data_IF_729848240463
#
_entry.id   IF_729848240463
#
_cell.length_a   1.000
_cell.length_b   1.000
_cell.length_c   1.000
_cell.angle_alpha   90.00
_cell.angle_beta   90.00
_cell.angle_gamma   90.00
#
_symmetry.space_group_name_H-M   'P 1'
#
loop_
_entity.id
_entity.type
_entity.pdbx_description
1 polymer ?
#
# COMPACT_ATOMS: atom_id res chain seq x y z
N UNK A 1 14.84 -1.35 -30.83
CA UNK A 1 14.94 -3.08 -31.01
C UNK A 1 13.65 -3.80 -30.43
N UNK A 2 12.86 -4.83 -30.90
CA UNK A 2 11.61 -5.38 -30.06
C UNK A 2 12.16 -6.25 -29.13
N UNK A 3 12.44 -6.47 -27.89
CA UNK A 3 12.26 -7.48 -27.24
C UNK A 3 11.42 -8.37 -26.62
N UNK A 4 11.24 -9.52 -26.16
CA UNK A 4 10.77 -10.56 -26.15
C UNK A 4 11.01 -10.71 -24.62
N UNK A 5 9.61 -10.12 -23.76
CA UNK A 5 9.75 -10.14 -22.20
C UNK A 5 9.20 -11.36 -21.81
N UNK A 6 9.86 -11.93 -20.97
CA UNK A 6 9.15 -12.68 -19.95
C UNK A 6 7.86 -12.57 -18.80
N UNK A 7 8.56 -11.59 -18.30
CA UNK A 7 7.57 -11.17 -16.48
C UNK A 7 7.47 -9.87 -16.96
N UNK A 8 6.24 -9.14 -16.23
CA UNK A 8 5.84 -7.85 -16.33
C UNK A 8 5.37 -7.66 -15.23
N UNK A 9 6.40 -6.51 -14.13
CA UNK A 9 5.43 -7.01 -12.80
C UNK A 9 4.49 -6.02 -12.55
N UNK A 10 3.92 -5.49 -11.38
CA UNK A 10 2.57 -5.25 -10.57
C UNK A 10 2.45 -3.64 -11.13
N UNK A 11 3.95 -3.41 -10.89
CA UNK A 11 4.08 -1.71 -10.52
C UNK A 11 3.78 -1.01 -11.84
N UNK A 12 3.81 -1.48 -12.94
CA UNK A 12 3.52 -1.18 -14.63
C UNK A 12 2.04 -1.55 -14.83
N UNK A 13 1.50 -2.36 -14.04
CA UNK A 13 0.01 -2.62 -14.50
C UNK A 13 -1.09 -1.94 -15.25
N UNK A 14 -0.82 -0.63 -14.83
CA UNK A 14 -1.73 0.01 -15.39
C UNK A 14 -1.36 1.11 -16.68
N UNK A 15 -0.47 0.48 -17.96
CA UNK A 15 0.49 1.18 -18.58
C UNK A 15 -0.09 0.20 -19.68
N UNK A 16 -0.71 -1.55 -19.41
CA UNK A 16 -1.10 -2.15 -20.22
C UNK A 16 0.41 -2.38 -21.34
N UNK A 17 0.94 -2.93 -20.86
CA UNK A 17 2.47 -3.78 -21.44
C UNK A 17 1.88 -5.26 -21.93
N UNK A 18 2.78 -5.44 -23.33
CA UNK A 18 2.69 -6.68 -23.79
C UNK A 18 4.34 -7.62 -23.79
N UNK A 19 4.73 -8.45 -24.07
CA UNK A 19 5.44 -9.15 -24.15
C UNK A 19 6.73 -8.72 -24.98
N UNK A 20 6.02 -8.42 -26.10
CA UNK A 20 6.88 -7.40 -27.22
C UNK A 20 6.23 -5.83 -27.55
N UNK A 21 7.59 -5.30 -26.62
CA UNK A 21 7.23 -3.92 -25.85
C UNK A 21 8.86 -3.15 -27.22
N UNK A 22 8.38 -1.97 -27.57
CA UNK A 22 9.44 -1.21 -28.78
C UNK A 22 10.13 -0.97 -26.93
N UNK A 23 11.97 -0.69 -27.83
CA UNK A 23 12.95 -0.72 -26.29
C UNK A 23 13.56 0.52 -27.24
N UNK A 24 14.41 1.48 -26.49
CA UNK A 24 15.34 1.89 -26.35
C UNK A 24 16.75 1.92 -25.47
N UNK A 25 17.84 1.53 -25.95
CA UNK A 25 19.07 1.23 -25.15
C UNK A 25 19.91 2.17 -25.39
N UNK A 26 20.42 3.77 -25.66
CA UNK A 26 20.92 4.79 -25.50
C UNK A 26 19.85 5.81 -24.97
N UNK A 27 20.30 6.81 -24.51
CA UNK A 27 19.69 7.96 -24.17
C UNK A 27 18.69 8.24 -23.16
N UNK A 28 18.76 6.68 -22.41
CA UNK A 28 18.03 6.69 -20.94
C UNK A 28 18.13 7.80 -19.88
N UNK A 29 17.31 7.70 -19.19
CA UNK A 29 16.66 8.53 -18.08
C UNK A 29 16.40 8.21 -17.43
N UNK A 30 17.26 8.56 -16.27
CA UNK A 30 17.31 8.38 -14.99
C UNK A 30 15.98 9.11 -14.21
N UNK A 31 14.67 8.84 -14.10
CA UNK A 31 13.66 9.30 -13.50
C UNK A 31 13.00 8.06 -12.78
N UNK A 32 12.33 8.69 -11.58
CA UNK A 32 10.94 7.72 -10.86
C UNK A 32 9.93 7.73 -11.86
N UNK A 33 9.13 6.38 -11.45
CA UNK A 33 8.58 5.40 -12.66
C UNK A 33 8.63 5.52 -13.99
N UNK A 34 9.91 5.88 -14.42
CA UNK A 34 10.53 5.84 -16.11
C UNK A 34 10.61 3.81 -16.04
N UNK A 35 9.63 3.48 -17.16
CA UNK A 35 9.32 2.29 -17.33
C UNK A 35 11.17 1.16 -17.63
N UNK A 36 11.35 0.71 -16.95
CA UNK A 36 13.03 -0.13 -17.36
C UNK A 36 12.54 -1.60 -17.55
N UNK A 37 13.60 -1.98 -18.70
CA UNK A 37 13.72 -3.46 -19.12
C UNK A 37 14.77 -3.75 -18.17
N UNK A 38 14.87 -4.88 -17.50
CA UNK A 38 16.10 -5.15 -17.12
C UNK A 38 16.26 -7.04 -17.39
N UNK A 39 17.95 -7.22 -17.36
CA UNK A 39 17.78 -9.00 -17.04
C UNK A 39 18.13 -8.97 -15.70
N UNK A 40 17.38 -10.03 -15.39
CA UNK A 40 18.21 -10.92 -13.66
C UNK A 40 19.48 -11.28 -14.18
N UNK A 41 20.32 -11.09 -13.00
CA UNK A 41 21.64 -11.67 -12.96
C UNK A 41 21.74 -13.20 -11.65
N UNK A 42 20.54 -13.40 -12.08
CA UNK A 42 20.76 -14.62 -10.78
C UNK A 42 19.32 -15.13 -10.18
N UNK A 43 19.45 -16.22 -9.03
CA UNK A 43 18.25 -16.28 -8.84
C UNK A 43 18.42 -16.00 -6.65
N UNK A 44 17.04 -16.22 -6.10
CA UNK A 44 16.97 -16.17 -4.54
C UNK A 44 16.23 -16.99 -4.06
N UNK A 45 16.19 -17.49 -3.09
CA UNK A 45 15.54 -18.46 -2.75
C UNK A 45 14.78 -17.83 -1.46
N UNK A 46 15.05 -16.61 -0.86
CA UNK A 46 14.08 -16.05 -0.37
C UNK A 46 14.05 -14.59 -0.68
N UNK A 47 13.09 -13.84 -0.91
CA UNK A 47 12.63 -12.71 -1.45
C UNK A 47 12.69 -13.29 -2.86
N UNK A 48 13.19 -13.89 -3.41
CA UNK A 48 13.39 -14.56 -5.18
C UNK A 48 12.04 -14.34 -6.42
N UNK A 49 11.23 -13.93 -5.76
CA UNK A 49 9.42 -13.76 -6.96
C UNK A 49 8.94 -12.44 -6.75
N UNK A 50 8.35 -12.54 -8.31
CA UNK A 50 7.66 -11.08 -8.76
C UNK A 50 6.53 -11.27 -8.54
N UNK A 51 6.04 -10.25 -8.55
CA UNK A 51 4.50 -10.20 -8.47
C UNK A 51 4.18 -9.54 -9.95
N UNK A 52 3.40 -10.38 -10.35
CA UNK A 52 3.07 -10.05 -12.08
C UNK A 52 2.11 -8.82 -11.91
N UNK A 53 1.75 -8.22 -12.72
CA UNK A 53 0.85 -7.27 -13.32
C UNK A 53 -1.05 -7.73 -13.28
N UNK A 54 -1.29 -9.22 -12.67
CA UNK A 54 -2.25 -9.81 -13.01
C UNK A 54 -1.97 -10.27 -11.45
N UNK A 55 -1.10 -9.83 -10.13
CA UNK A 55 -0.62 -10.15 -9.12
C UNK A 55 -0.97 -11.58 -9.09
N UNK A 56 -0.48 -12.54 -9.73
CA UNK A 56 0.30 -13.85 -9.87
C UNK A 56 1.84 -13.84 -9.34
N UNK A 57 2.04 -14.20 -7.86
CA UNK A 57 3.39 -14.37 -8.01
C UNK A 57 4.19 -15.50 -8.94
N UNK A 58 5.20 -14.94 -9.45
CA UNK A 58 6.38 -15.75 -9.92
C UNK A 58 7.72 -15.76 -9.84
N UNK A 59 8.18 -16.78 -9.83
CA UNK A 59 9.26 -16.90 -9.41
C UNK A 59 10.22 -16.32 -10.51
N UNK A 60 11.25 -15.74 -10.03
CA UNK A 60 12.46 -14.83 -10.67
C UNK A 60 13.62 -16.22 -11.27
N UNK A 61 13.96 -16.38 -12.31
CA UNK A 61 15.21 -16.85 -12.83
C UNK A 61 16.30 -16.25 -13.43
N UNK A 62 17.41 -16.65 -13.36
CA UNK A 62 18.65 -16.16 -13.84
C UNK A 62 18.87 -15.88 -15.80
N UNK A 63 18.41 -14.56 -15.97
CA UNK A 63 18.58 -14.40 -17.50
C UNK A 63 17.11 -13.57 -17.94
N UNK A 64 16.16 -14.13 -16.79
CA UNK A 64 15.35 -13.55 -16.98
C UNK A 64 14.91 -11.90 -17.46
N UNK A 65 14.67 -11.43 -18.55
CA UNK A 65 13.84 -10.26 -19.34
C UNK A 65 12.66 -9.55 -18.41
N UNK A 66 13.04 -8.94 -17.34
CA UNK A 66 11.64 -8.48 -16.64
C UNK A 66 11.34 -6.79 -16.84
N UNK A 67 9.87 -6.33 -17.28
CA UNK A 67 9.74 -4.61 -16.95
C UNK A 67 9.02 -4.69 -15.56
N UNK A 68 9.92 -3.46 -15.24
CA UNK A 68 9.56 -2.74 -13.86
C UNK A 68 9.27 -1.35 -14.11
N UNK A 69 9.50 -0.47 -12.86
CA UNK A 69 9.93 0.41 -12.97
C UNK A 69 10.38 0.87 -12.01
N UNK A 70 11.36 2.76 -12.36
CA UNK A 70 12.73 2.89 -11.31
C UNK A 70 12.01 3.46 -10.48
N UNK A 71 12.53 3.54 -9.08
CA UNK A 71 12.00 3.99 -7.74
C UNK A 71 12.31 4.10 -7.01
N UNK A 72 11.96 4.17 -5.60
CA UNK A 72 12.66 4.29 -4.23
C UNK A 72 12.08 3.63 -3.25
N UNK A 73 13.14 3.02 -2.55
CA UNK A 73 12.23 1.92 -1.26
C UNK A 73 13.12 2.45 0.25
N UNK A 74 12.31 3.11 0.96
CA UNK A 74 12.75 3.62 2.13
C UNK A 74 12.37 2.75 3.53
N UNK A 75 12.56 1.08 3.66
CA UNK A 75 12.06 0.01 4.75
C UNK A 75 12.96 -0.32 5.48
N UNK A 76 12.37 -0.37 6.52
CA UNK A 76 12.87 -0.71 7.76
C UNK A 76 13.23 -2.10 8.11
N UNK A 77 12.50 -3.16 7.12
CA UNK A 77 12.36 -4.22 7.07
C UNK A 77 12.16 -4.69 5.20
N UNK A 78 13.31 -4.59 4.98
CA UNK A 78 13.72 -4.49 4.00
C UNK A 78 14.95 -4.19 2.53
N UNK A 79 14.83 -3.83 1.44
CA UNK A 79 15.80 -2.87 0.90
C UNK A 79 15.46 -1.34 0.80
N UNK A 80 16.80 -0.75 1.28
CA UNK A 80 16.55 0.32 0.66
C UNK A 80 17.32 0.78 -0.71
N UNK A 81 17.02 1.77 -0.87
CA UNK A 81 17.44 2.17 -2.39
C UNK A 81 16.58 3.51 -3.23
N UNK A 82 17.30 3.88 -4.19
CA UNK A 82 16.94 4.66 -5.06
C UNK A 82 17.05 4.85 -6.35
N UNK A 83 16.74 5.56 -7.32
CA UNK A 83 16.29 6.51 -8.38
C UNK A 83 18.36 6.75 -8.89
N UNK A 84 18.79 6.03 -9.61
CA UNK A 84 20.33 6.24 -9.82
C UNK A 84 20.45 7.71 -10.21
N UNK A 85 21.64 8.37 -9.78
CA UNK A 85 21.96 9.65 -10.91
C UNK A 85 22.15 9.58 -11.95
N UNK A 86 22.07 8.15 -13.05
CA UNK A 86 22.62 8.13 -14.48
C UNK A 86 22.21 6.79 -14.61
N UNK A 87 22.01 6.41 -15.72
CA UNK A 87 21.63 5.16 -15.96
C UNK A 87 21.81 5.17 -17.74
N UNK A 88 22.12 4.02 -17.65
CA UNK A 88 22.88 3.43 -19.04
C UNK A 88 22.51 1.84 -19.47
N UNK A 89 22.46 1.36 -20.21
CA UNK A 89 22.67 -0.13 -20.93
C UNK A 89 23.74 -1.07 -20.14
N UNK A 90 23.41 -1.97 -19.91
CA UNK A 90 24.29 -2.72 -19.27
C UNK A 90 24.98 -2.14 -17.36
N UNK A 91 24.42 -1.11 -17.26
CA UNK A 91 24.65 -0.94 -15.70
C UNK A 91 23.77 -1.93 -14.59
N UNK A 92 24.35 -2.51 -13.81
CA UNK A 92 23.70 -3.24 -12.55
C UNK A 92 22.79 -2.11 -11.86
N UNK A 93 21.53 -2.78 -11.57
CA UNK A 93 20.45 -2.16 -10.68
C UNK A 93 20.52 -3.57 -9.77
N UNK A 94 19.15 -2.92 -9.03
CA UNK A 94 18.83 -4.09 -7.65
C UNK A 94 17.32 -4.03 -7.92
N UNK A 95 16.59 -5.18 -7.97
CA UNK A 95 14.93 -5.53 -7.80
C UNK A 95 15.35 -4.51 -6.33
N UNK A 96 13.93 -3.78 -6.17
CA UNK A 96 14.40 -3.59 -4.68
C UNK A 96 13.22 -4.02 -4.33
N UNK A 97 12.13 -4.45 -4.56
CA UNK A 97 10.90 -5.26 -4.17
C UNK A 97 10.25 -6.31 -4.86
N UNK A 98 9.50 -6.88 -4.42
CA UNK A 98 8.33 -8.21 -5.25
C UNK A 98 7.62 -7.21 -6.52
N UNK A 99 7.33 -6.29 -6.41
CA UNK A 99 6.38 -5.79 -6.93
C UNK A 99 6.93 -4.99 -8.53
N UNK A 100 7.95 -5.08 -8.47
CA UNK A 100 9.01 -4.88 -9.66
C UNK A 100 9.84 -3.07 -9.58
N UNK A 101 9.49 -3.01 -8.51
CA UNK A 101 10.41 -1.11 -8.13
C UNK A 101 12.05 -1.80 -8.38
N UNK A 102 12.64 -1.02 -9.27
CA UNK A 102 14.15 -0.87 -9.51
C UNK A 102 14.95 0.49 -9.35
N UNK A 103 15.83 0.00 -8.42
CA UNK A 103 16.84 1.18 -8.23
C UNK A 103 18.28 1.01 -7.69
N UNK A 104 18.86 1.68 -7.59
CA UNK A 104 20.62 1.42 -6.73
C UNK A 104 20.05 1.19 -5.36
N UNK A 105 20.24 0.16 -4.95
CA UNK A 105 20.28 -0.49 -3.43
C UNK A 105 21.49 0.26 -2.38
N UNK A 106 21.33 0.73 -1.43
CA UNK A 106 21.73 1.36 -0.58
C UNK A 106 22.56 0.77 0.90
N UNK A 107 20.97 0.24 1.14
CA UNK A 107 21.08 -1.05 2.07
C UNK A 107 20.49 -2.08 2.06
N UNK A 108 20.52 -2.89 3.19
CA UNK A 108 18.96 -4.28 3.16
C UNK A 108 19.48 -4.46 4.60
N UNK A 109 18.21 -5.22 4.48
CA UNK A 109 17.70 -5.85 5.64
C UNK A 109 18.93 -7.42 6.43
N UNK A 110 19.78 -7.65 6.98
CA UNK A 110 20.15 -8.93 7.04
C UNK A 110 19.28 -10.18 6.84
N UNK A 111 18.74 -9.97 6.96
CA UNK A 111 17.54 -11.47 6.89
C UNK A 111 17.00 -11.50 5.32
N UNK A 112 17.06 -10.74 4.80
CA UNK A 112 17.04 -11.01 3.19
C UNK A 112 18.05 -11.36 2.49
N UNK A 113 19.11 -11.07 3.54
CA UNK A 113 20.53 -11.47 1.78
C UNK A 113 20.26 -9.86 0.97
N UNK A 114 21.88 -10.02 0.45
CA UNK A 114 21.68 -8.53 -0.72
C UNK A 114 20.69 -8.93 -2.03
N UNK A 115 20.03 -7.80 -2.34
CA UNK A 115 18.88 -7.58 -3.05
C UNK A 115 19.79 -8.49 -4.55
N UNK A 116 18.71 -8.83 -5.00
CA UNK A 116 18.60 -9.48 -6.81
C UNK A 116 19.07 -8.43 -7.12
N UNK A 117 20.22 -8.66 -8.02
CA UNK A 117 21.33 -7.94 -8.82
C UNK A 117 20.37 -7.87 -10.57
N UNK A 118 20.01 -6.83 -11.04
CA UNK A 118 19.40 -6.78 -12.84
C UNK A 118 20.41 -5.79 -13.58
N UNK A 119 20.42 -6.26 -14.59
CA UNK A 119 21.16 -5.36 -15.96
C UNK A 119 20.06 -4.57 -16.30
N UNK A 120 20.36 -3.50 -16.83
CA UNK A 120 19.63 -2.47 -17.33
C UNK A 120 19.44 -2.91 -19.02
N UNK A 121 18.93 -3.15 -19.34
CA UNK A 121 18.32 -3.73 -20.76
C UNK A 121 17.90 -2.40 -21.67
N UNK A 122 17.37 -1.68 -21.39
CA UNK A 122 16.88 0.06 -21.78
C UNK A 122 15.78 0.12 -21.39
N UNK A 123 14.52 0.94 -21.76
CA UNK A 123 13.75 1.51 -21.49
C UNK A 123 12.26 1.24 -22.60
N UNK A 124 11.31 0.89 -21.85
CA UNK A 124 9.63 1.53 -22.98
C UNK A 124 9.82 2.23 -23.60
N UNK A 125 9.44 2.62 -24.65
CA UNK A 125 9.13 3.86 -25.21
C UNK A 125 7.66 3.23 -26.60
N UNK A 126 6.72 4.34 -26.14
CA UNK A 126 5.28 4.78 -26.51
C UNK A 126 5.68 6.06 -27.04
N UNK A 127 5.03 6.36 -28.49
CA UNK A 127 4.99 7.71 -29.25
C UNK A 127 6.72 7.95 -29.23
N UNK A 128 7.03 7.76 -29.78
CA UNK A 128 8.97 8.29 -29.27
C UNK A 128 9.26 8.93 -27.96
N UNK A 129 8.21 8.87 -27.17
CA UNK A 129 8.74 8.94 -25.68
C UNK A 129 9.21 7.57 -24.77
N UNK A 130 9.79 8.00 -23.51
CA UNK A 130 10.25 7.14 -22.54
C UNK A 130 8.83 6.77 -21.99
N UNK A 131 8.97 5.62 -21.65
CA UNK A 131 6.82 5.54 -20.74
C UNK A 131 7.16 5.54 -19.53
N UNK A 132 6.81 6.59 -18.90
CA UNK A 132 6.24 6.78 -17.48
C UNK A 132 5.51 6.57 -16.60
N UNK A 133 4.99 5.84 -15.50
CA UNK A 133 4.05 5.34 -14.48
C UNK A 133 3.29 7.00 -14.37
N UNK A 134 3.12 7.86 -14.98
CA UNK A 134 2.46 9.22 -14.86
C UNK A 134 1.56 8.94 -16.05
N UNK A 135 2.10 8.69 -17.25
CA UNK A 135 1.35 8.51 -18.14
C UNK A 135 0.43 7.24 -18.60
N UNK A 136 -0.55 7.27 -17.29
CA UNK A 136 -1.40 6.11 -16.51
C UNK A 136 -2.26 6.82 -15.42
N UNK A 137 -1.57 7.65 -14.69
CA UNK A 137 -2.45 8.10 -13.83
C UNK A 137 -3.50 8.99 -13.79
N UNK A 138 -4.31 8.24 -12.75
CA UNK A 138 -5.69 9.38 -12.77
C UNK A 138 -5.66 10.94 -12.92
N UNK A 139 -6.04 11.77 -12.66
CA UNK A 139 -6.06 13.10 -12.63
C UNK A 139 -5.80 13.50 -11.45
N UNK A 140 -4.98 14.39 -10.74
CA UNK A 140 -4.84 14.89 -9.75
C UNK A 140 -5.65 15.88 -8.87
N UNK A 141 -5.61 15.73 -8.08
CA UNK A 141 -6.69 16.59 -7.03
C UNK A 141 -6.56 17.01 -5.62
N UNK A 142 -6.44 18.36 -5.29
CA UNK A 142 -5.94 18.91 -4.24
C UNK A 142 -6.33 18.91 -3.04
N UNK A 143 -8.23 18.96 -2.97
CA UNK A 143 -9.24 18.68 -1.86
C UNK A 143 -10.12 17.51 -2.27
N UNK A 144 -10.44 17.02 -1.14
CA UNK A 144 -11.46 16.44 -1.14
C UNK A 144 -12.70 16.80 -2.14
N UNK A 145 -13.37 16.60 -3.23
CA UNK A 145 -14.56 16.95 -3.34
C UNK A 145 -15.57 17.66 -2.65
N UNK A 146 -16.27 18.43 -3.08
CA UNK A 146 -17.27 19.22 -2.17
C UNK A 146 -18.58 18.64 -2.19
N UNK A 147 -19.17 18.57 -0.85
CA UNK A 147 -20.00 17.25 -0.66
C UNK A 147 -19.79 15.89 -0.16
N UNK A 148 -19.08 14.96 -0.71
CA UNK A 148 -18.55 13.84 -0.23
C UNK A 148 -18.53 13.49 1.32
N UNK A 149 -19.90 13.00 1.52
CA UNK A 149 -20.05 12.69 2.85
C UNK A 149 -19.84 11.33 3.75
N UNK A 150 -19.39 10.49 2.62
CA UNK A 150 -18.65 8.89 3.18
C UNK A 150 -17.98 8.92 4.31
N UNK A 151 -17.67 7.94 4.75
CA UNK A 151 -17.29 8.65 6.43
C UNK A 151 -16.18 7.37 5.64
N UNK A 152 -14.61 8.01 6.36
CA UNK A 152 -13.25 7.34 6.10
C UNK A 152 -12.69 6.64 7.61
N UNK A 153 -12.42 5.29 6.99
CA UNK A 153 -11.66 4.76 8.32
C UNK A 153 -10.42 5.05 8.10
N UNK A 154 -9.49 5.66 8.81
CA UNK A 154 -7.41 5.80 8.10
C UNK A 154 -7.37 4.19 9.09
N UNK A 155 -6.39 3.52 8.67
CA UNK A 155 -5.67 2.25 9.34
C UNK A 155 -4.27 2.92 8.89
N UNK A 156 -3.74 3.30 10.35
CA UNK A 156 -2.43 3.86 10.38
C UNK A 156 -1.02 2.66 11.14
N UNK A 157 -0.02 2.70 11.22
CA UNK A 157 0.50 1.67 12.01
C UNK A 157 1.81 2.25 12.63
N UNK A 158 2.77 1.71 13.72
CA UNK A 158 3.27 2.02 14.35
C UNK A 158 5.33 1.68 13.39
N UNK A 159 4.79 0.75 12.65
CA UNK A 159 5.82 0.13 11.42
C UNK A 159 5.46 -0.93 10.53
N UNK A 160 6.32 -1.28 9.91
CA UNK A 160 5.85 -2.04 9.19
C UNK A 160 5.42 -3.84 9.54
N UNK A 161 4.72 -4.55 8.79
CA UNK A 161 3.95 -5.74 9.44
C UNK A 161 2.95 -5.75 11.10
N UNK A 162 2.81 -4.27 11.38
CA UNK A 162 2.01 -4.21 12.28
C UNK A 162 0.29 -4.93 12.66
N UNK A 163 -0.39 -5.03 11.38
CA UNK A 163 -1.49 -6.18 10.76
C UNK A 163 -2.16 -5.07 10.41
N UNK A 164 -1.48 -3.98 9.21
CA UNK A 164 -2.92 -2.86 9.40
C UNK A 164 -3.52 -3.29 8.36
N UNK A 165 -2.81 -4.23 7.31
CA UNK A 165 -3.38 -4.82 5.81
C UNK A 165 -4.30 -6.02 6.12
N UNK A 166 -4.43 -6.69 7.31
CA UNK A 166 -5.24 -7.66 8.01
C UNK A 166 -6.12 -6.80 8.63
N UNK A 167 -6.06 -5.36 9.34
CA UNK A 167 -7.45 -4.85 9.82
C UNK A 167 -8.80 -3.79 8.74
N UNK A 168 -7.45 -3.73 7.74
CA UNK A 168 -8.80 -3.21 6.71
C UNK A 168 -9.45 -4.32 5.92
N UNK A 169 -8.86 -5.31 5.81
CA UNK A 169 -9.01 -6.98 5.04
C UNK A 169 -10.62 -7.53 5.88
N UNK A 170 -10.50 -7.37 7.43
CA UNK A 170 -11.35 -7.99 8.13
C UNK A 170 -12.39 -6.62 8.24
N UNK A 171 -11.76 -5.29 7.96
CA UNK A 171 -13.13 -4.87 7.81
C UNK A 171 -13.69 -4.76 6.77
N UNK A 172 -12.99 -5.08 5.61
CA UNK A 172 -13.98 -5.20 4.34
C UNK A 172 -14.65 -6.38 4.49
N UNK A 173 -14.07 -7.15 4.35
CA UNK A 173 -15.30 -8.82 5.28
C UNK A 173 -16.51 -8.50 5.54
N UNK A 174 -15.88 -8.03 6.82
CA UNK A 174 -17.48 -8.15 7.88
C UNK A 174 -18.43 -6.72 7.57
N UNK A 175 -17.69 -5.86 7.08
CA UNK A 175 -19.19 -4.85 6.66
C UNK A 175 -19.43 -5.13 5.55
N UNK A 176 -18.99 -5.61 4.62
CA UNK A 176 -19.30 -6.06 3.26
C UNK A 176 -20.68 -7.57 3.53
N UNK A 177 -20.42 -7.89 4.17
CA UNK A 177 -21.01 -9.19 4.97
C UNK A 177 -22.49 -8.82 5.26
N UNK A 178 -22.47 -7.32 6.31
CA UNK A 178 -23.10 -6.46 6.92
C UNK A 178 -24.36 -5.42 5.69
N UNK A 179 -24.02 -5.84 4.58
CA UNK A 179 -24.73 -5.01 3.44
C UNK A 179 -24.28 -4.22 3.00
N UNK A 180 -23.43 -3.47 3.53
CA UNK A 180 -22.41 -2.49 3.18
C UNK A 180 -21.52 -2.45 1.80
N UNK A 181 -21.60 -1.49 0.88
CA UNK A 181 -20.41 -1.17 -0.26
C UNK A 181 -19.28 -0.24 0.32
N UNK A 182 -18.28 -1.18 0.65
CA UNK A 182 -17.30 -1.06 0.91
C UNK A 182 -15.84 -0.89 -0.01
N UNK A 183 -15.59 0.25 -0.50
CA UNK A 183 -14.23 0.49 -1.21
C UNK A 183 -13.18 0.99 -0.31
N UNK A 184 -11.97 0.28 -0.83
CA UNK A 184 -10.65 0.61 -0.11
C UNK A 184 -9.59 0.75 -0.99
N UNK A 185 -8.33 1.49 -0.28
CA UNK A 185 -6.86 1.59 -0.42
C UNK A 185 -6.00 1.66 -0.09
N UNK A 186 -4.61 1.95 -0.75
CA UNK A 186 -3.80 2.13 -0.17
C UNK A 186 -2.62 3.47 -0.20
N UNK A 187 -2.77 4.00 0.87
CA UNK A 187 -2.30 5.63 0.39
C UNK A 187 -0.68 5.97 0.19
N UNK A 188 0.17 4.93 1.21
CA UNK A 188 1.10 4.89 0.52
C UNK A 188 2.38 3.72 1.00
N UNK A 189 3.41 3.56 0.92
CA UNK A 189 4.68 2.41 0.49
C UNK A 189 4.97 2.55 -0.75
N UNK A 190 5.67 1.07 -1.18
CA UNK A 190 6.33 0.83 -2.46
C UNK A 190 5.40 -0.13 -3.04
N UNK A 191 5.48 0.26 -4.32
CA UNK A 191 4.33 -0.66 -5.54
C UNK A 191 4.44 -2.25 -5.10
N UNK A 192 3.13 -2.54 -4.82
CA UNK A 192 2.51 -3.80 -5.06
C UNK A 192 1.35 -3.96 -4.85
N UNK A 193 0.59 -5.08 -5.45
CA UNK A 193 -1.00 -5.12 -5.30
C UNK A 193 -1.57 -6.15 -4.48
N UNK A 194 -1.04 -6.85 -3.43
CA UNK A 194 -1.25 -7.90 -2.83
C UNK A 194 -2.28 -7.62 -1.84
N UNK A 195 -1.96 -5.63 -1.23
CA UNK A 195 -2.56 -5.74 -0.24
C UNK A 195 -4.07 -5.39 -0.91
N UNK A 196 -4.30 -5.04 -2.11
CA UNK A 196 -5.58 -4.27 -2.91
C UNK A 196 -6.01 -5.65 -3.30
N UNK A 197 -5.72 -6.69 -3.71
CA UNK A 197 -6.08 -8.01 -3.93
C UNK A 197 -6.74 -8.67 -2.94
N UNK A 198 -5.91 -8.30 -1.43
CA UNK A 198 -6.22 -8.79 0.05
C UNK A 198 -7.77 -8.13 0.18
N UNK A 199 -7.77 -7.08 -0.49
CA UNK A 199 -9.12 -6.09 -0.27
C UNK A 199 -10.11 -6.42 -0.76
N UNK A 200 -9.93 -6.72 -2.16
CA UNK A 200 -11.05 -7.31 -3.16
C UNK A 200 -11.57 -8.88 -2.51
N UNK A 201 -10.47 -9.46 -2.17
CA UNK A 201 -11.06 -10.86 -1.88
C UNK A 201 -11.52 -11.09 -0.65
N UNK A 202 -11.52 -9.64 0.21
CA UNK A 202 -12.18 -9.66 1.55
C UNK A 202 -13.53 -8.36 1.23
N UNK A 203 -14.04 -8.99 0.32
CA UNK A 203 -15.25 -7.73 -0.43
C UNK A 203 -14.86 -6.66 -1.04
N UNK A 204 -14.09 -5.31 -0.81
CA UNK A 204 -13.71 -4.06 -1.14
C UNK A 204 -13.97 -4.50 -2.81
N UNK A 205 -15.21 -2.98 -3.36
CA UNK A 205 -15.55 -3.18 -4.71
C UNK A 205 -14.61 -2.75 -5.32
N UNK A 206 -14.29 -1.94 -5.62
CA UNK A 206 -13.41 -1.11 -5.94
C UNK A 206 -11.92 -0.73 -4.83
N UNK A 207 -10.95 -0.87 -5.68
CA UNK A 207 -9.46 -0.61 -5.14
C UNK A 207 -8.73 0.86 -5.55
N UNK A 208 -7.82 1.16 -4.95
CA UNK A 208 -6.84 2.28 -5.26
C UNK A 208 -5.97 2.47 -4.60
N UNK A 209 -4.64 2.66 -5.30
CA UNK A 209 -3.63 2.93 -4.36
C UNK A 209 -3.06 4.46 -4.91
N UNK A 210 -1.91 4.41 -4.34
CA UNK A 210 -0.45 5.66 -4.86
C UNK A 210 0.31 5.20 -6.29
N UNK A 211 0.17 4.30 -6.59
CA UNK A 211 0.24 3.54 -8.13
C UNK A 211 -0.17 4.13 -9.27
N UNK A 212 -1.76 4.20 -9.14
CA UNK A 212 -2.76 4.60 -9.83
C UNK A 212 -2.74 6.27 -9.74
N UNK A 213 -1.39 6.51 -8.82
CA UNK A 213 -1.44 8.32 -9.47
C UNK A 213 0.08 8.31 -9.89
N UNK A 214 0.20 7.12 -10.59
CA UNK A 214 1.73 7.32 -11.11
C UNK A 214 3.09 7.51 -10.33
N UNK A 215 3.07 6.47 -9.08
CA UNK A 215 4.34 6.68 -8.54
C UNK A 215 4.52 4.85 -8.14
N UNK A 216 5.84 4.41 -7.98
CA UNK A 216 5.98 3.27 -7.99
C UNK A 216 6.46 3.27 -6.30
N UNK A 217 6.49 4.99 -5.76
CA UNK A 217 6.82 4.33 -4.14
C UNK A 217 6.35 5.92 -3.35
N UNK A 218 5.92 5.71 -2.39
CA UNK A 218 5.79 7.00 -1.83
C UNK A 218 7.09 7.91 -0.58
N UNK A 219 8.69 7.30 -0.87
CA UNK A 219 9.57 7.41 0.28
C UNK A 219 10.09 8.42 -0.16
N UNK A 220 9.66 9.25 -1.31
CA UNK A 220 10.63 10.44 -1.91
C UNK A 220 9.35 11.41 -1.86
N UNK A 221 8.33 11.22 -0.95
CA UNK A 221 7.58 12.14 -1.11
C UNK A 221 7.45 12.90 -0.20
N UNK A 222 7.71 14.54 -0.38
CA UNK A 222 7.34 15.39 1.04
C UNK A 222 6.20 14.74 1.50
N UNK A 223 4.75 14.96 0.72
CA UNK A 223 3.73 14.58 1.48
C UNK A 223 2.66 14.09 0.41
N UNK A 224 1.72 13.05 1.03
CA UNK A 224 1.19 12.16 0.55
C UNK A 224 -0.34 12.87 0.46
N UNK A 225 -0.76 14.30 0.86
CA UNK A 225 -2.01 14.54 0.97
C UNK A 225 -2.33 14.87 -0.39
N UNK A 226 -1.96 15.27 -1.49
CA UNK A 226 -2.82 15.04 -2.81
C UNK A 226 -3.09 14.03 -3.56
N UNK A 227 -1.79 13.06 -2.90
CA UNK A 227 -1.82 11.68 -3.55
C UNK A 227 -3.41 10.67 -3.34
N UNK A 228 -3.68 11.31 -1.40
CA UNK A 228 -4.65 10.59 -0.61
C UNK A 228 -5.94 11.46 -1.60
N UNK A 229 -6.11 12.94 -2.03
CA UNK A 229 -7.44 13.38 -1.87
C UNK A 229 -7.32 12.65 -3.30
N UNK A 230 -6.39 12.70 -4.41
CA UNK A 230 -6.77 11.59 -5.53
C UNK A 230 -7.70 10.29 -5.33
N UNK A 231 -6.89 9.99 -4.40
CA UNK A 231 -7.32 8.45 -4.20
C UNK A 231 -9.02 8.23 -3.45
N UNK A 232 -8.70 9.33 -2.55
CA UNK A 232 -10.58 9.14 -1.66
C UNK A 232 -11.37 9.71 -2.65
N UNK A 233 -10.99 10.43 -3.87
CA UNK A 233 -12.02 11.21 -4.59
C UNK A 233 -12.83 9.72 -5.79
N UNK A 234 -11.40 9.39 -6.25
CA UNK A 234 -11.70 7.91 -7.25
C UNK A 234 -12.69 6.72 -6.58
N UNK A 235 -12.13 6.76 -5.44
CA UNK A 235 -12.94 5.49 -4.36
C UNK A 235 -14.49 6.14 -4.17
N UNK A 236 -14.84 7.50 -3.97
CA UNK A 236 -15.86 7.85 -3.58
C UNK A 236 -16.86 7.69 -5.10
N UNK A 237 -16.54 7.72 -6.45
CA UNK A 237 -17.21 8.08 -7.65
C UNK A 237 -18.71 7.09 -7.75
N UNK A 238 -18.20 6.09 -7.13
CA UNK A 238 -20.18 4.84 -7.30
C UNK A 238 -20.67 5.32 -6.24
N UNK A 239 -20.35 5.81 -5.21
CA UNK A 239 -20.75 6.72 -3.90
C UNK A 239 -21.14 4.77 -2.85
N UNK A 240 -20.05 4.12 -2.40
CA UNK A 240 -19.91 3.37 -1.42
C UNK A 240 -20.52 4.15 -0.01
N UNK A 241 -20.87 2.88 0.85
CA UNK A 241 -21.32 3.20 2.12
C UNK A 241 -19.98 3.99 3.24
N UNK A 242 -18.78 3.26 2.72
CA UNK A 242 -17.66 3.71 3.41
C UNK A 242 -16.48 3.51 2.75
N UNK A 243 -15.07 4.26 2.91
CA UNK A 243 -13.81 3.74 2.39
C UNK A 243 -13.00 3.59 3.44
N UNK A 244 -12.21 2.66 3.36
CA UNK A 244 -11.27 1.79 4.42
C UNK A 244 -9.30 2.06 3.89
N UNK A 245 -9.13 3.16 4.26
CA UNK A 245 -7.87 3.81 3.52
C UNK A 245 -6.61 3.08 4.44
N UNK A 246 -5.66 1.90 4.05
CA UNK A 246 -4.08 1.54 4.60
C UNK A 246 -3.39 2.71 4.13
N UNK A 247 -2.54 3.20 5.28
CA UNK A 247 -1.27 4.12 5.33
C UNK A 247 -0.21 2.78 5.75
N UNK A 248 0.72 2.71 4.61
CA UNK A 248 1.97 1.93 4.69
C UNK A 248 3.04 2.59 5.12
N UNK A 249 3.62 1.59 5.63
CA UNK A 249 4.68 1.94 6.81
C UNK A 249 4.39 1.97 8.16
N UNK A 250 5.33 2.80 8.58
CA UNK A 250 4.81 3.45 9.92
C UNK A 250 4.36 4.97 10.24
N UNK A 251 3.77 5.34 10.93
CA UNK A 251 3.62 6.86 11.59
C UNK A 251 4.98 7.72 11.57
N UNK A 252 6.12 7.09 12.04
CA UNK A 252 7.57 7.76 11.82
C UNK A 252 8.56 7.35 10.92
N UNK A 253 7.33 6.60 9.58
CA UNK A 253 8.22 5.98 8.76
C UNK A 253 9.03 6.85 7.57
N UNK A 254 8.96 5.93 6.76
CA UNK A 254 10.00 6.86 5.18
C UNK A 254 8.91 6.63 3.85
N UNK A 255 7.65 7.35 4.36
CA UNK A 255 7.00 7.05 3.25
C UNK A 255 5.73 8.51 4.25
N UNK A 256 6.18 9.23 4.52
CA UNK A 256 5.31 10.59 4.84
C UNK A 256 3.78 10.33 5.57
N UNK A 257 4.08 9.48 5.95
CA UNK A 257 2.51 8.75 6.55
C UNK A 257 1.82 9.88 7.68
N UNK A 258 2.51 10.95 8.42
CA UNK A 258 2.02 11.70 9.59
C UNK A 258 1.36 13.02 8.19
N UNK A 259 1.59 13.59 7.50
CA UNK A 259 1.39 14.53 6.61
C UNK A 259 -0.54 13.99 6.09
N UNK A 260 -0.61 12.88 5.96
CA UNK A 260 -2.24 12.76 5.82
C UNK A 260 -2.89 12.82 6.71
N UNK A 261 -2.51 13.14 8.26
CA UNK A 261 -2.75 13.27 9.32
C UNK A 261 -3.00 14.83 9.74
N UNK A 262 -1.88 15.87 9.32
CA UNK A 262 -1.61 16.95 9.16
C UNK A 262 -2.22 17.96 8.09
N UNK A 263 -2.97 17.46 7.02
CA UNK A 263 -3.64 17.95 6.59
C UNK A 263 -5.20 18.08 6.91
N UNK A 264 -5.53 19.08 7.06
CA UNK A 264 -6.93 19.57 7.35
C UNK A 264 -8.04 18.59 6.73
N UNK A 265 -8.27 18.56 5.95
CA UNK A 265 -9.15 18.19 4.67
C UNK A 265 -9.35 16.65 4.91
N UNK A 266 -8.36 16.13 4.99
CA UNK A 266 -8.44 14.76 5.19
C UNK A 266 -8.05 14.10 6.50
N UNK A 267 -7.88 15.19 7.54
CA UNK A 267 -8.27 14.90 8.79
C UNK A 267 -9.53 14.88 9.26
N UNK A 268 -10.47 15.47 8.92
CA UNK A 268 -11.76 16.56 9.03
C UNK A 268 -12.96 15.22 8.35
N UNK A 269 -12.82 14.99 7.54
CA UNK A 269 -13.17 13.79 6.89
C UNK A 269 -12.65 12.18 6.93
N UNK A 270 -11.88 11.83 7.82
CA UNK A 270 -11.53 11.02 8.68
C UNK A 270 -12.09 10.35 9.79
N UNK A 271 -13.40 9.89 10.17
CA UNK A 271 -14.40 9.52 10.84
C UNK A 271 -13.85 8.53 12.05
N UNK A 272 -13.04 7.84 11.41
CA UNK A 272 -12.37 6.49 12.23
C UNK A 272 -11.33 6.56 11.99
N UNK A 273 -10.46 6.51 13.35
CA UNK A 273 -8.68 5.85 13.03
C UNK A 273 -8.17 5.14 13.92
N UNK A 274 -7.93 3.84 13.32
CA UNK A 274 -7.33 3.12 13.61
C UNK A 274 -5.46 2.73 13.58
N UNK A 275 -4.79 2.70 14.63
CA UNK A 275 -3.54 2.64 14.79
C UNK A 275 -3.22 1.30 15.61
N UNK A 276 -2.40 0.16 14.29
CA UNK A 276 -1.87 -0.62 15.02
C UNK A 276 -0.52 -0.69 15.24
N UNK A 277 -0.09 -1.22 15.85
CA UNK A 277 1.11 -1.45 16.87
C UNK A 277 1.70 -2.55 17.11
N UNK A 278 3.03 -3.18 17.16
CA UNK A 278 3.40 -4.35 17.79
C UNK A 278 3.62 -4.80 18.99
N UNK A 279 3.72 -3.59 19.74
CA UNK A 279 4.29 -3.89 21.13
C UNK A 279 3.87 -2.36 22.13
N UNK A 280 3.57 -2.74 23.02
CA UNK A 280 3.39 -1.65 24.50
C UNK A 280 3.75 -0.70 24.05
N UNK A 281 5.12 -0.44 23.78
CA UNK A 281 6.12 0.90 23.73
C UNK A 281 5.36 1.60 21.74
N UNK A 282 5.17 0.95 21.21
CA UNK A 282 5.21 1.44 19.92
C UNK A 282 3.74 2.13 20.38
N UNK A 283 2.61 1.52 21.11
CA UNK A 283 1.26 2.35 21.28
C UNK A 283 1.25 2.81 22.22
N UNK A 284 2.25 3.56 22.86
CA UNK A 284 2.62 4.69 23.77
C UNK A 284 3.18 5.82 23.19
N UNK A 285 3.99 4.98 21.68
CA UNK A 285 4.61 6.08 21.43
C UNK A 285 3.71 6.63 20.48
N UNK A 286 2.76 5.91 19.73
CA UNK A 286 1.85 6.32 18.55
C UNK A 286 0.75 7.43 19.39
N UNK A 287 0.30 7.21 20.59
CA UNK A 287 -0.41 7.85 21.58
C UNK A 287 0.00 9.07 21.75
N UNK A 288 1.27 9.17 22.23
CA UNK A 288 2.00 10.15 22.11
C UNK A 288 2.05 11.18 21.05
N UNK A 289 1.98 10.94 20.66
CA UNK A 289 2.27 11.70 18.95
C UNK A 289 1.23 12.21 18.33
N UNK A 290 0.18 11.57 18.61
CA UNK A 290 -1.16 11.94 18.11
C UNK A 290 -1.65 12.86 19.12
N UNK A 291 -1.78 12.54 20.35
CA UNK A 291 -1.98 13.43 21.55
C UNK A 291 -0.99 15.10 21.37
N UNK A 292 0.59 15.09 21.34
CA UNK A 292 0.61 16.26 21.10
C UNK A 292 0.53 17.13 19.91
N UNK A 293 -0.73 16.47 18.80
CA UNK A 293 -0.75 17.31 17.83
C UNK A 293 -2.24 17.74 18.15
N UNK A 294 -2.85 16.65 19.16
CA UNK A 294 -4.50 16.88 19.49
C UNK A 294 -5.24 16.05 18.30
N UNK A 295 -4.45 15.67 17.93
CA UNK A 295 -4.75 13.64 17.11
C UNK A 295 -5.55 13.22 17.56
N UNK A 296 -6.64 12.29 17.89
CA UNK A 296 -6.86 11.27 17.90
C UNK A 296 -6.24 9.95 17.55
N UNK A 297 -6.82 8.72 18.42
CA UNK A 297 -6.82 7.43 17.51
C UNK A 297 -7.79 7.06 18.71
N UNK A 298 -8.88 6.71 17.63
CA UNK A 298 -10.20 5.38 18.14
C UNK A 298 -9.80 4.19 18.49
N UNK A 299 -9.10 3.53 17.99
CA UNK A 299 -8.65 2.36 18.35
C UNK A 299 -7.32 2.16 18.03
N UNK A 300 -6.42 0.87 18.87
CA UNK A 300 -5.32 0.44 19.01
C UNK A 300 -5.51 -0.95 18.32
N UNK A 301 -5.02 -1.55 17.35
CA UNK A 301 -4.96 -2.87 17.25
C UNK A 301 -3.52 -3.26 16.51
N UNK A 302 -3.41 -4.36 16.27
CA UNK A 302 -2.38 -5.34 16.12
C UNK A 302 -1.99 -6.16 17.23
N UNK A 303 -0.31 -6.70 17.19
CA UNK A 303 0.02 -7.86 18.03
C UNK A 303 0.36 -7.18 19.10
N UNK A 304 0.63 -5.96 19.57
CA UNK A 304 0.02 -5.26 20.98
C UNK A 304 -1.38 -5.70 21.74
N UNK A 305 -2.06 -6.30 20.35
CA UNK A 305 -3.25 -6.62 21.70
C UNK A 305 -3.80 -7.93 21.62
N UNK A 306 -2.61 -8.91 21.09
CA UNK A 306 -2.54 -9.94 21.33
C UNK A 306 -3.29 -10.90 22.59
N UNK A 307 -3.09 -10.12 23.38
CA UNK A 307 -3.56 -10.96 24.44
C UNK A 307 -4.03 -10.36 25.90
N UNK A 308 -4.18 -10.41 26.80
CA UNK A 308 -5.25 -9.56 27.85
C UNK A 308 -3.99 -8.63 28.64
N UNK A 309 -2.76 -8.93 28.62
CA UNK A 309 -1.71 -7.24 28.78
C UNK A 309 -1.64 -6.65 28.23
N UNK A 310 -1.39 -7.09 26.67
CA UNK A 310 -1.45 -5.94 26.14
C UNK A 310 -3.06 -4.74 26.17
N UNK A 311 -3.51 -5.58 25.72
CA UNK A 311 -5.18 -5.38 25.66
C UNK A 311 -5.48 -4.17 26.99
N UNK A 312 -4.69 -4.26 28.31
CA UNK A 312 -4.81 -4.01 29.21
C UNK A 312 -4.65 -2.52 29.44
N UNK A 313 -3.12 -3.05 29.28
CA UNK A 313 -2.20 -1.62 28.62
C UNK A 313 -2.72 -0.83 28.19
N UNK A 314 -2.92 -0.99 26.76
CA UNK A 314 -3.69 0.07 25.57
C UNK A 314 -4.88 0.51 26.44
N UNK A 315 -6.01 -0.24 27.20
CA UNK A 315 -7.23 0.01 26.98
C UNK A 315 -7.10 1.18 28.70
N UNK A 316 -6.25 0.16 29.43
CA UNK A 316 -6.46 1.20 31.24
C UNK A 316 -5.47 2.40 31.24
N UNK A 317 -3.59 2.17 30.84
CA UNK A 317 -3.14 3.26 30.44
C UNK A 317 -2.98 4.48 29.45
N UNK A 318 -3.49 3.58 28.25
CA UNK A 318 -3.55 4.67 26.95
C UNK A 318 -5.16 5.44 26.92
N UNK A 319 -5.78 4.88 27.81
CA UNK A 319 -7.59 5.11 27.01
C UNK A 319 -7.91 4.87 26.32
N UNK A 320 -7.43 4.02 25.36
CA UNK A 320 -7.56 3.79 23.62
C UNK A 320 -8.60 2.33 23.88
N UNK A 321 -9.72 2.10 22.94
CA UNK A 321 -9.98 1.12 22.89
C UNK A 321 -9.04 -0.03 22.12
N UNK A 322 -9.11 -1.59 23.20
CA UNK A 322 -7.91 -2.23 22.05
C UNK A 322 -8.25 -3.49 21.74
N UNK A 323 -8.67 -3.61 20.17
CA UNK A 323 -8.94 -4.53 19.29
C UNK A 323 -8.26 -5.26 18.47
N UNK A 324 -8.74 -6.62 18.86
CA UNK A 324 -7.55 -7.30 17.50
C UNK A 324 -8.21 -7.76 16.03
N UNK A 325 -7.62 -6.97 14.91
CA UNK A 325 -8.24 -7.44 14.29
C UNK A 325 -8.21 -9.35 13.86
N UNK A 326 -7.14 -9.58 14.12
CA UNK A 326 -7.40 -11.53 14.02
C UNK A 326 -8.27 -11.89 14.74
N UNK A 327 -8.36 -11.62 16.13
CA UNK A 327 -8.96 -12.49 17.22
C UNK A 327 -10.21 -12.13 17.29
N UNK A 328 -10.05 -11.03 17.47
CA UNK A 328 -11.67 -10.31 17.71
C UNK A 328 -12.18 -9.52 16.72
N UNK A 329 -12.58 -10.27 15.11
CA UNK A 329 -12.67 -9.07 13.66
C UNK A 329 -13.91 -8.72 14.02
N UNK A 330 -14.98 -9.57 14.58
CA UNK A 330 -16.20 -9.12 14.94
C UNK A 330 -16.72 -7.76 15.83
N UNK A 331 -15.91 -8.28 16.96
CA UNK A 331 -15.61 -6.94 17.94
C UNK A 331 -14.90 -5.57 17.44
N UNK A 332 -14.14 -5.86 16.44
CA UNK A 332 -13.60 -4.56 15.71
C UNK A 332 -14.84 -4.04 14.62
N UNK A 333 -15.48 -5.00 13.66
CA UNK A 333 -16.15 -4.09 12.86
C UNK A 333 -17.38 -3.66 13.81
N UNK A 334 -18.00 -4.33 14.95
CA UNK A 334 -19.19 -3.58 15.42
C UNK A 334 -18.73 -2.11 16.69
N UNK A 335 -17.24 -2.15 16.72
CA UNK A 335 -17.00 -1.10 17.14
C UNK A 335 -16.54 0.19 15.64
N UNK A 336 -16.47 -0.17 14.78
CA UNK A 336 -16.00 0.27 13.88
C UNK A 336 -18.17 0.74 13.42
N UNK A 337 -18.28 0.19 13.09
CA UNK A 337 -19.99 0.49 12.74
C UNK A 337 -20.40 1.65 14.15
N UNK A 338 -20.09 1.13 15.01
CA UNK A 338 -21.12 2.08 16.37
C UNK A 338 -20.23 3.66 15.87
N UNK A 339 -18.72 3.69 15.37
CA UNK A 339 -17.95 5.06 15.42
C UNK A 339 -18.61 5.31 14.30
N UNK A 340 -18.87 4.97 12.81
CA UNK A 340 -19.35 5.26 11.63
C UNK A 340 -21.30 5.54 11.74
N UNK A 341 -21.75 4.97 12.57
CA UNK A 341 -22.96 5.81 13.06
C UNK A 341 -24.07 4.34 12.67
N UNK A 342 -23.59 3.20 12.08
CA UNK A 342 -24.36 2.40 11.64
C UNK A 342 -24.78 1.26 12.33
N UNK A 343 -25.46 1.88 13.80
CA UNK A 343 -25.91 0.76 14.78
C UNK A 343 -26.43 0.17 14.69
N UNK A 344 -27.81 0.12 13.70
CA UNK A 344 -28.53 -1.29 13.32
C UNK A 344 -27.69 -2.61 12.88
N UNK A 345 -26.24 -2.34 12.51
CA UNK A 345 -25.20 -3.68 11.88
C UNK A 345 -24.51 -3.92 12.71
N UNK A 346 -24.63 -3.55 14.35
CA UNK A 346 -23.70 -3.46 15.45
C UNK A 346 -24.02 -5.35 15.69
N UNK A 347 -23.68 -5.93 15.86
CA UNK A 347 -23.80 -7.41 16.41
C UNK A 347 -24.46 -8.57 15.29
N UNK A 348 -24.72 -7.84 14.54
CA UNK A 348 -25.27 -8.83 12.71
C UNK A 348 -24.17 -9.93 12.29
N UNK A 349 -24.19 -11.00 12.20
CA UNK A 349 -23.51 -11.78 11.95
C UNK A 349 -23.69 -11.92 10.32
N UNK A 350 -23.61 -13.28 9.20
CA UNK A 350 -23.83 -13.39 8.35
C UNK A 350 -24.42 -14.88 8.88
N UNK A 351 -25.76 -15.14 9.14
CA UNK A 351 -26.60 -16.31 8.99
C UNK A 351 -26.69 -16.45 7.77
N UNK A 352 -25.90 -17.22 7.52
CA UNK A 352 -25.81 -17.85 5.89
C UNK A 352 -26.96 -18.52 5.71
N UNK A 353 -27.32 -18.69 4.60
CA UNK A 353 -28.98 -18.88 4.03
C UNK A 353 -28.96 -20.26 5.24
N UNK A 354 -30.64 -20.60 5.92
CA UNK A 354 -30.77 -21.64 6.86
C UNK A 354 -31.09 -22.50 5.57
N UNK A 355 -30.23 -23.67 5.93
CA UNK A 355 -30.62 -24.74 4.99
C UNK A 355 -31.86 -25.00 4.85
N UNK A 356 -32.95 -24.89 4.71
CA UNK A 356 -34.61 -25.64 4.62
C UNK A 356 -33.99 -27.27 4.27
N UNK A 357 -34.43 -27.63 5.52
CA UNK A 357 -34.12 -28.97 5.37
C UNK A 357 -35.94 -29.44 5.06
#
# INVERSE_FOLDING_TARGET
MEIRVHKIASVVHRLNLHKEERVITENLESRAGNVVIVRALGEKATYGELELEEGRMAKIFEGDIIIGALGARNALKGYVGGVPASIKSGDTLNMLNLGGVIGLCTSANKDLGPPLKVEVVGMVVRKGRILNLTDASIADHDRIEPGMDIPIVAVSGTCMSAGKTKAVAELCQLLSQRGLRVNAGKLSGVAARRDLFSFEDHGARKTLSFVDTGLASTADLESIATVSKTIINGLAEDKPDVIILELGDGIIGGYSVMTYFDDADLYEHTRVHICCANDPVGAFGAKRIFDDRGQRIDIICGPTTDNEVGRHYVSKMLGVKAINARTDPEELADEVCRLLGFKDLVGLRDEGPLESA
#
